data_IF_474116428446
#
_entry.id   IF_474116428446
#
_cell.length_a   1.000
_cell.length_b   1.000
_cell.length_c   1.000
_cell.angle_alpha   90.00
_cell.angle_beta   90.00
_cell.angle_gamma   90.00
#
_symmetry.space_group_name_H-M   'P 1'
#
loop_
_entity.id
_entity.type
_entity.pdbx_description
1 polymer ?
#
# COMPACT_ATOMS: atom_id res chain seq x y z
N UNK A 1 -13.37 -19.02 -28.30
CA UNK A 1 -12.20 -18.25 -27.73
C UNK A 1 -13.39 -16.78 -26.82
N UNK A 2 -12.89 -17.41 -25.74
CA UNK A 2 -13.69 -16.58 -24.48
C UNK A 2 -13.80 -14.88 -24.36
N UNK A 3 -14.62 -14.22 -24.67
CA UNK A 3 -14.04 -12.73 -24.42
C UNK A 3 -13.66 -12.41 -22.95
N UNK A 4 -12.36 -11.89 -23.17
CA UNK A 4 -11.84 -11.30 -21.88
C UNK A 4 -12.72 -10.12 -22.31
N UNK A 5 -13.67 -9.45 -21.25
CA UNK A 5 -13.90 -8.36 -21.30
C UNK A 5 -12.62 -6.89 -20.50
N UNK A 6 -11.77 -7.66 -19.78
CA UNK A 6 -11.41 -6.49 -18.88
C UNK A 6 -9.80 -5.85 -19.36
N UNK A 7 -9.73 -6.64 -20.47
CA UNK A 7 -8.41 -6.62 -21.56
C UNK A 7 -7.52 -6.54 -20.57
N UNK A 8 -7.16 -7.88 -19.25
CA UNK A 8 -6.03 -7.38 -18.59
C UNK A 8 -4.82 -7.65 -18.66
N UNK A 9 -4.40 -8.29 -20.27
CA UNK A 9 -3.35 -8.48 -20.93
C UNK A 9 -2.78 -7.33 -21.42
N UNK A 10 -3.65 -5.59 -21.50
CA UNK A 10 -3.74 -4.56 -22.47
C UNK A 10 -2.74 -4.10 -21.46
N UNK A 11 -2.98 -4.06 -20.20
CA UNK A 11 -2.69 -2.87 -19.46
C UNK A 11 -0.76 -2.75 -19.00
N UNK A 12 0.04 -3.20 -20.06
CA UNK A 12 1.40 -3.78 -20.06
C UNK A 12 1.71 -2.97 -21.36
N UNK A 13 0.48 -2.69 -22.30
CA UNK A 13 0.70 -2.39 -23.48
C UNK A 13 0.67 -0.85 -23.95
N UNK A 14 -0.55 -0.54 -23.58
CA UNK A 14 -1.05 1.00 -23.64
C UNK A 14 -1.21 1.76 -22.14
N UNK A 15 -1.73 3.04 -22.04
CA UNK A 15 -1.71 3.53 -20.71
C UNK A 15 -2.84 3.33 -20.23
N UNK A 16 -3.17 2.62 -19.82
CA UNK A 16 -4.49 2.00 -18.75
C UNK A 16 -4.60 2.24 -17.19
N UNK A 17 -5.79 2.75 -16.51
CA UNK A 17 -5.77 2.87 -15.65
C UNK A 17 -7.09 1.38 -15.25
N UNK A 18 -6.87 0.63 -14.23
CA UNK A 18 -7.72 -0.14 -13.47
C UNK A 18 -8.03 0.15 -12.46
N UNK A 19 -9.41 0.63 -11.83
CA UNK A 19 -9.92 0.31 -10.58
C UNK A 19 -10.78 -0.95 -9.73
N UNK A 20 -10.16 -1.09 -8.83
CA UNK A 20 -10.55 -2.55 -8.32
C UNK A 20 -10.96 -1.87 -6.72
N UNK A 21 -12.67 -2.08 -6.83
CA UNK A 21 -13.10 -1.35 -5.68
C UNK A 21 -13.52 -2.47 -5.07
N UNK A 22 -13.56 -2.87 -3.69
CA UNK A 22 -13.86 -3.39 -3.00
C UNK A 22 -14.65 -3.28 -1.96
N UNK A 23 -15.95 -4.03 -1.58
CA UNK A 23 -16.57 -3.13 -0.13
C UNK A 23 -15.91 -3.86 1.11
N UNK A 24 -15.30 -2.72 2.24
CA UNK A 24 -14.96 -2.69 3.35
C UNK A 24 -15.31 -4.04 4.31
N UNK A 25 -16.97 -3.97 4.31
CA UNK A 25 -17.94 -4.59 5.24
C UNK A 25 -17.99 -5.92 4.25
N UNK A 26 -18.48 -5.86 3.29
CA UNK A 26 -18.98 -7.53 2.74
C UNK A 26 -18.06 -8.07 2.44
N UNK A 27 -17.58 -9.04 2.75
CA UNK A 27 -15.71 -10.37 2.36
C UNK A 27 -16.69 -10.97 1.51
N UNK A 28 -17.89 -11.47 0.82
CA UNK A 28 -18.44 -12.60 0.25
C UNK A 28 -17.58 -12.45 -1.17
N UNK A 29 -16.83 -11.28 -1.98
CA UNK A 29 -16.42 -11.44 -3.00
C UNK A 29 -15.06 -11.35 -3.11
N UNK A 30 -14.45 -11.21 -1.87
CA UNK A 30 -12.84 -11.35 -1.88
C UNK A 30 -11.69 -11.80 -2.56
N UNK A 31 -12.62 -13.09 -2.53
CA UNK A 31 -11.80 -14.42 -3.24
C UNK A 31 -11.82 -13.78 -4.98
N UNK A 32 -12.76 -13.31 -5.74
CA UNK A 32 -12.95 -12.86 -6.47
C UNK A 32 -12.08 -12.22 -6.98
N UNK A 33 -11.46 -10.89 -6.32
CA UNK A 33 -10.95 -10.13 -6.47
C UNK A 33 -9.55 -10.59 -6.38
N UNK A 34 -9.34 -11.41 -5.59
CA UNK A 34 -8.01 -12.50 -5.08
C UNK A 34 -7.51 -12.61 -6.81
N UNK A 35 -8.67 -13.61 -7.01
CA UNK A 35 -8.26 -14.59 -8.36
C UNK A 35 -7.57 -13.81 -9.43
N UNK A 36 -8.80 -12.49 -9.46
CA UNK A 36 -8.88 -11.59 -10.98
C UNK A 36 -7.32 -10.92 -10.43
N UNK A 37 -6.57 -10.37 -9.21
CA UNK A 37 -5.12 -10.13 -9.21
C UNK A 37 -4.23 -11.62 -9.53
N UNK A 38 -4.61 -12.65 -9.19
CA UNK A 38 -3.50 -13.99 -9.81
C UNK A 38 -3.71 -14.03 -11.22
N UNK A 39 -4.59 -13.93 -11.99
CA UNK A 39 -4.83 -13.91 -13.74
C UNK A 39 -4.20 -12.52 -13.65
N UNK A 40 -4.75 -11.85 -13.47
CA UNK A 40 -3.50 -10.26 -14.08
C UNK A 40 -2.04 -10.52 -14.10
N UNK A 41 -1.35 -10.92 -12.44
CA UNK A 41 0.28 -11.42 -12.62
C UNK A 41 0.55 -12.05 -13.40
N UNK A 42 -0.19 -13.20 -13.89
CA UNK A 42 0.52 -14.34 -14.76
C UNK A 42 0.01 -13.53 -15.98
N UNK A 43 -0.66 -13.51 -16.55
CA UNK A 43 -1.19 -12.62 -17.76
C UNK A 43 -0.06 -11.46 -18.17
N UNK A 44 0.42 -10.57 -17.09
CA UNK A 44 0.92 -9.44 -17.53
C UNK A 44 3.07 -10.14 -17.51
N UNK A 45 2.91 -11.31 -17.16
CA UNK A 45 4.21 -12.35 -16.75
C UNK A 45 4.45 -12.72 -17.58
N UNK A 46 3.41 -13.59 -18.59
CA UNK A 46 3.40 -14.14 -19.57
C UNK A 46 3.80 -12.96 -20.91
N UNK A 47 3.29 -12.35 -21.15
CA UNK A 47 3.12 -11.57 -22.19
C UNK A 47 4.51 -10.59 -22.03
N UNK A 48 5.02 -10.70 -21.15
CA UNK A 48 6.12 -9.59 -20.45
C UNK A 48 7.73 -10.82 -21.47
N UNK A 49 7.10 -12.31 -20.93
CA UNK A 49 8.16 -13.14 -21.14
C UNK A 49 8.07 -13.51 -22.65
N UNK A 50 6.77 -13.84 -23.29
CA UNK A 50 6.91 -14.43 -24.23
C UNK A 50 6.71 -13.41 -25.53
N UNK A 51 6.27 -12.20 -26.08
CA UNK A 51 6.05 -11.09 -26.20
C UNK A 51 7.03 -10.07 -26.65
N UNK A 52 7.10 -9.67 -25.64
CA UNK A 52 8.53 -8.41 -25.00
C UNK A 52 9.92 -8.87 -24.55
N UNK A 53 10.16 -10.10 -24.29
CA UNK A 53 11.57 -10.50 -24.33
C UNK A 53 11.99 -10.14 -22.94
N UNK A 54 11.19 -10.17 -21.79
CA UNK A 54 11.30 -10.22 -20.49
C UNK A 54 10.60 -8.88 -20.42
N UNK A 55 10.19 -7.66 -20.75
CA UNK A 55 10.32 -6.56 -20.15
C UNK A 55 8.71 -6.11 -20.93
N UNK A 56 7.23 -5.25 -19.83
CA UNK A 56 6.56 -4.96 -20.52
C UNK A 56 6.85 -3.28 -21.48
N UNK A 57 6.50 -2.83 -22.25
CA UNK A 57 6.45 -1.95 -22.98
C UNK A 57 6.21 -0.81 -21.98
N UNK A 58 4.72 -0.57 -21.77
CA UNK A 58 4.91 0.51 -20.28
C UNK A 58 4.54 -0.23 -18.66
N UNK A 59 5.65 0.72 -17.65
CA UNK A 59 5.67 0.35 -16.78
C UNK A 59 4.16 0.20 -15.65
N UNK A 60 3.50 -1.01 -15.14
CA UNK A 60 2.65 -1.38 -14.39
C UNK A 60 2.77 -1.08 -13.04
N UNK A 61 2.50 -0.16 -12.69
CA UNK A 61 2.28 0.21 -10.73
C UNK A 61 0.69 -0.20 -10.35
N UNK A 62 1.07 -1.36 -9.59
CA UNK A 62 0.18 -1.79 -8.94
C UNK A 62 -0.02 -1.34 -7.70
N UNK A 63 -1.19 -0.15 -7.28
CA UNK A 63 -1.19 -0.10 -6.21
C UNK A 63 -2.43 -0.56 -5.04
N UNK A 64 -1.94 -1.37 -4.37
CA UNK A 64 -2.39 -2.59 -3.50
C UNK A 64 -3.19 -1.28 -2.20
N UNK A 65 -4.07 -0.58 -2.31
CA UNK A 65 -4.68 -0.18 -1.12
C UNK A 65 -5.30 -0.68 -0.34
N UNK A 66 -5.32 -0.90 1.42
CA UNK A 66 -5.94 -1.54 1.96
C UNK A 66 -5.23 -3.18 2.06
N UNK A 67 -4.36 -3.72 1.50
CA UNK A 67 -4.43 -4.82 0.65
C UNK A 67 -4.32 -5.86 1.61
N UNK A 68 -4.94 -6.00 3.21
CA UNK A 68 -5.48 -6.98 3.94
C UNK A 68 -6.85 -7.67 3.82
N UNK A 69 -7.88 -6.28 3.00
CA UNK A 69 -9.05 -6.75 2.70
C UNK A 69 -9.34 -7.49 1.43
N UNK A 70 -7.89 -7.33 0.06
CA UNK A 70 -8.15 -8.36 -0.68
C UNK A 70 -8.28 -10.03 -0.49
N UNK A 71 -7.79 -9.69 0.27
CA UNK A 71 -7.55 -11.57 1.06
C UNK A 71 -6.36 -11.83 0.48
N UNK A 72 -5.56 -13.75 0.47
CA UNK A 72 -4.60 -13.84 0.00
C UNK A 72 -4.56 -13.91 -1.43
N UNK A 73 -3.88 -13.61 -1.94
CA UNK A 73 -3.38 -13.71 -3.39
C UNK A 73 -2.36 -14.86 -3.53
N UNK A 74 -2.50 -15.90 -4.03
CA UNK A 74 -2.13 -17.58 -4.73
C UNK A 74 -1.13 -17.18 -4.82
N UNK A 75 0.73 -17.60 -4.20
CA UNK A 75 1.54 -17.12 -3.92
C UNK A 75 2.30 -15.76 -4.95
N UNK A 76 1.98 -15.01 -4.13
CA UNK A 76 2.16 -13.89 -4.09
C UNK A 76 3.52 -13.61 -3.61
N UNK A 77 4.48 -14.14 -2.82
CA UNK A 77 5.47 -14.06 -2.32
C UNK A 77 6.29 -14.26 -3.04
N UNK A 78 5.89 -15.32 -4.39
CA UNK A 78 6.78 -15.61 -5.50
C UNK A 78 6.64 -14.39 -6.40
N UNK A 79 5.69 -14.31 -7.04
CA UNK A 79 4.94 -12.84 -7.60
C UNK A 79 5.80 -11.34 -7.67
N UNK A 80 6.37 -10.97 -6.16
CA UNK A 80 6.17 -10.31 -6.18
C UNK A 80 8.25 -10.16 -6.13
N UNK A 81 8.64 -11.12 -6.37
CA UNK A 81 10.25 -11.29 -6.27
C UNK A 81 10.28 -11.30 -7.81
N UNK A 82 9.70 -11.80 -8.08
CA UNK A 82 9.90 -12.30 -9.78
C UNK A 82 9.49 -10.62 -10.94
N UNK A 83 8.49 -9.96 -10.77
CA UNK A 83 7.69 -8.95 -11.54
C UNK A 83 8.66 -7.92 -11.56
N UNK A 84 9.69 -7.84 -10.69
CA UNK A 84 10.29 -6.10 -10.93
C UNK A 84 11.28 -6.25 -12.55
N UNK A 85 11.70 -7.58 -12.50
CA UNK A 85 12.30 -7.91 -14.08
C UNK A 85 11.68 -7.58 -15.00
N UNK A 86 10.34 -7.67 -14.93
CA UNK A 86 9.03 -7.49 -15.84
C UNK A 86 8.40 -6.34 -16.15
N UNK A 87 9.60 -5.02 -15.56
CA UNK A 87 8.59 -3.72 -15.38
C UNK A 87 7.54 -3.65 -15.04
N UNK A 88 6.71 -4.29 -13.81
CA UNK A 88 5.97 -4.34 -12.69
C UNK A 88 6.31 -3.62 -11.33
N UNK A 89 5.61 -3.14 -11.06
CA UNK A 89 5.83 -2.65 -9.30
C UNK A 89 4.90 -3.40 -8.96
N UNK A 90 4.64 -3.31 -7.41
CA UNK A 90 3.47 -3.20 -6.87
C UNK A 90 3.97 -2.65 -4.87
N UNK A 91 2.96 -1.20 -4.68
CA UNK A 91 3.45 -0.76 -3.41
C UNK A 91 1.90 -1.34 -2.72
N UNK A 92 2.39 -1.84 -1.18
CA UNK A 92 1.27 -2.53 -0.44
C UNK A 92 1.24 -1.74 0.56
N UNK A 93 0.13 -1.27 0.49
CA UNK A 93 -0.67 0.17 1.91
C UNK A 93 -0.90 -1.28 3.18
N UNK A 94 -0.91 -0.67 4.20
CA UNK A 94 -1.14 -1.85 5.21
C UNK A 94 -1.75 -1.04 6.26
N UNK A 95 -2.03 -0.91 7.42
CA UNK A 95 -2.55 -0.36 8.52
C UNK A 95 -1.62 -0.94 9.43
N UNK A 96 -0.98 -2.21 9.51
CA UNK A 96 -0.54 -2.85 10.33
C UNK A 96 0.37 -4.23 9.65
N UNK A 97 1.41 -4.27 10.04
CA UNK A 97 1.97 -5.42 9.55
C UNK A 97 1.84 -6.79 9.95
N UNK A 98 0.54 -6.67 10.96
CA UNK A 98 0.61 -7.66 11.63
C UNK A 98 -1.13 -8.46 10.86
N UNK A 99 -1.40 -7.40 9.69
CA UNK A 99 -2.58 -7.74 8.91
C UNK A 99 -2.10 -8.76 7.96
N UNK A 100 -0.33 -8.36 7.77
CA UNK A 100 -0.09 -9.31 6.60
C UNK A 100 0.49 -10.56 7.34
N UNK A 101 0.92 -10.29 8.19
CA UNK A 101 0.97 -11.74 9.04
C UNK A 101 0.00 -12.52 8.96
N UNK A 102 -1.01 -12.13 9.56
CA UNK A 102 -2.30 -12.64 9.61
C UNK A 102 -2.12 -13.60 8.41
N UNK A 103 -2.49 -12.91 6.91
CA UNK A 103 -2.33 -13.65 5.70
C UNK A 103 -1.89 -14.39 5.29
N UNK A 104 -0.67 -14.18 5.19
CA UNK A 104 0.68 -14.61 4.31
C UNK A 104 1.37 -15.49 5.81
N UNK A 105 1.20 -15.57 7.07
CA UNK A 105 2.01 -15.95 8.12
C UNK A 105 4.19 -16.21 7.93
N UNK A 106 4.02 -17.21 7.66
CA UNK A 106 5.86 -16.90 7.69
C UNK A 106 6.39 -16.70 5.98
N UNK A 107 5.00 -16.71 5.33
CA UNK A 107 5.65 -15.71 4.11
C UNK A 107 5.38 -14.12 4.55
N UNK A 108 5.15 -13.95 5.21
CA UNK A 108 4.88 -11.92 5.00
C UNK A 108 6.23 -11.64 5.30
N UNK A 109 7.24 -12.29 6.08
CA UNK A 109 8.60 -11.51 6.17
C UNK A 109 9.31 -11.77 4.37
N UNK A 110 8.80 -12.80 4.01
CA UNK A 110 9.33 -12.89 2.81
C UNK A 110 9.00 -11.40 1.76
N UNK A 111 7.39 -11.14 1.75
CA UNK A 111 7.21 -10.22 1.19
C UNK A 111 7.83 -8.63 1.23
N UNK A 112 8.23 -8.93 2.79
CA UNK A 112 8.48 -7.45 3.29
C UNK A 112 9.78 -7.03 2.77
N UNK A 113 10.75 -8.33 2.94
CA UNK A 113 12.20 -8.28 2.25
C UNK A 113 12.35 -8.15 0.94
N UNK A 114 10.75 -8.43 -0.25
CA UNK A 114 11.45 -8.26 -1.50
C UNK A 114 10.81 -6.78 -1.65
N UNK A 115 10.29 -6.32 -0.70
CA UNK A 115 9.93 -4.55 -0.61
C UNK A 115 11.17 -3.67 -0.87
N UNK A 116 12.23 -2.84 -2.01
CA UNK A 116 13.13 -2.15 -1.43
C UNK A 116 13.04 -0.72 -0.66
N UNK A 117 11.28 -0.58 -0.54
CA UNK A 117 10.75 0.85 -0.30
C UNK A 117 9.97 0.62 1.28
N UNK A 118 10.23 1.15 2.28
CA UNK A 118 9.31 1.34 3.43
C UNK A 118 8.66 2.47 3.99
N UNK A 119 8.00 3.07 3.74
CA UNK A 119 7.25 4.26 4.44
C UNK A 119 6.38 3.91 5.47
N UNK A 120 6.94 4.40 6.94
CA UNK A 120 6.01 4.40 7.59
C UNK A 120 5.51 6.00 7.94
N UNK A 121 4.26 6.01 7.86
CA UNK A 121 3.13 7.45 8.27
C UNK A 121 2.84 7.60 9.54
N UNK A 122 2.78 6.81 10.07
CA UNK A 122 2.42 6.80 11.78
C UNK A 122 1.51 5.40 12.44
N UNK A 123 1.56 5.13 13.51
CA UNK A 123 0.83 3.52 13.57
C UNK A 123 0.68 3.39 15.18
N UNK A 124 0.68 2.48 15.65
CA UNK A 124 0.67 2.66 17.11
C UNK A 124 0.49 0.63 17.94
N UNK A 125 0.93 0.14 16.41
CA UNK A 125 1.50 -1.59 16.96
C UNK A 125 2.78 -1.74 17.57
N UNK A 126 2.65 -2.10 18.83
CA UNK A 126 4.14 -2.72 19.23
C UNK A 126 5.18 -2.83 18.49
N UNK A 127 5.27 -4.28 17.38
CA UNK A 127 6.11 -5.24 17.19
C UNK A 127 6.69 -4.00 16.15
N UNK A 128 5.90 -3.37 15.22
CA UNK A 128 6.34 -2.19 14.21
C UNK A 128 6.64 -1.52 14.33
N UNK A 129 6.58 -0.66 15.87
CA UNK A 129 7.26 0.35 16.05
C UNK A 129 8.96 0.39 17.14
N UNK A 130 8.87 -0.97 17.46
CA UNK A 130 9.99 -1.60 17.89
C UNK A 130 10.90 -2.36 16.74
N UNK A 131 10.46 -2.73 15.75
CA UNK A 131 10.88 -3.14 14.43
C UNK A 131 11.63 -2.08 13.74
N UNK A 132 10.98 -0.56 13.74
CA UNK A 132 11.23 0.27 13.16
C UNK A 132 12.53 1.23 14.08
N UNK A 133 12.29 1.22 15.19
CA UNK A 133 12.98 1.29 16.36
C UNK A 133 14.15 1.08 16.39
N UNK A 134 14.60 -0.35 16.11
CA UNK A 134 15.70 -1.29 15.78
C UNK A 134 16.40 -0.83 14.19
N UNK A 135 15.84 -0.99 13.18
CA UNK A 135 15.97 -0.15 12.11
C UNK A 135 16.77 1.38 12.12
N UNK A 136 16.04 2.13 13.13
CA UNK A 136 16.68 3.22 13.15
C UNK A 136 18.19 3.57 13.67
N UNK A 137 18.51 2.46 14.61
CA UNK A 137 19.25 2.85 15.53
C UNK A 137 19.75 3.08 16.14
N UNK A 138 20.81 3.18 17.02
CA UNK A 138 21.54 4.31 17.99
C UNK A 138 22.04 5.43 17.87
N UNK A 139 22.05 6.59 18.15
CA UNK A 139 23.23 7.49 18.63
C UNK A 139 23.45 7.31 20.07
N UNK A 140 25.24 8.15 20.18
CA UNK A 140 26.03 7.89 21.24
C UNK A 140 25.90 9.08 21.50
N UNK A 141 25.71 9.02 22.78
CA UNK A 141 25.07 10.07 24.12
C UNK A 141 26.32 10.31 25.00
N UNK A 142 27.29 11.60 24.99
CA UNK A 142 28.16 11.93 26.25
C UNK A 142 26.97 12.14 27.63
N UNK A 143 27.52 11.23 28.59
CA UNK A 143 26.88 11.92 29.91
C UNK A 143 28.34 12.22 30.47
N UNK A 144 27.70 13.40 31.06
CA UNK A 144 28.65 14.26 31.90
C UNK A 144 28.18 14.23 33.14
N UNK A 145 28.38 13.20 34.53
CA UNK A 145 28.14 13.09 35.30
C UNK A 145 29.06 13.81 36.34
N UNK A 146 28.93 15.22 37.02
CA UNK A 146 29.16 15.76 37.95
C UNK A 146 28.94 15.71 39.05
N UNK A 147 29.57 15.18 40.90
CA UNK A 147 29.38 14.81 41.70
C UNK A 147 29.94 16.22 42.91
N UNK A 148 29.06 17.00 43.10
CA UNK A 148 29.60 17.75 44.37
C UNK A 148 29.14 17.50 45.58
N UNK A 149 30.20 16.94 46.38
CA UNK A 149 30.37 16.29 47.73
C UNK A 149 30.92 17.83 48.74
N UNK A 150 30.05 17.73 49.41
CA UNK A 150 29.91 19.19 50.34
C UNK A 150 30.27 18.59 51.68
N UNK A 151 31.32 18.16 52.24
CA UNK A 151 31.90 17.81 53.77
C UNK A 151 32.81 18.74 54.06
N UNK A 152 33.53 18.58 54.95
CA UNK A 152 34.83 19.30 55.34
C UNK A 152 35.94 20.08 54.51
N UNK A 153 35.88 19.30 53.06
CA UNK A 153 36.72 20.21 52.27
C UNK A 153 36.03 19.42 51.17
N UNK A 154 35.36 20.69 49.96
CA UNK A 154 34.83 20.33 48.75
C UNK A 154 35.71 19.73 47.12
N UNK A 155 35.13 18.52 47.25
CA UNK A 155 35.69 17.65 46.39
C UNK A 155 34.54 17.93 44.75
N UNK A 156 35.15 18.59 43.48
CA UNK A 156 34.72 18.03 42.41
C UNK A 156 35.12 16.72 41.94
N UNK A 157 33.75 15.51 41.61
CA UNK A 157 34.24 14.25 40.16
C UNK A 157 33.84 14.99 39.02
N UNK A 158 34.20 14.68 38.43
CA UNK A 158 33.77 14.57 36.88
C UNK A 158 33.83 13.11 36.26
N UNK A 159 32.86 12.27 36.09
CA UNK A 159 32.74 11.49 35.20
C UNK A 159 32.50 11.57 33.89
N UNK A 160 32.72 10.58 33.31
CA UNK A 160 32.41 11.39 31.22
C UNK A 160 32.27 9.43 31.25
N UNK A 161 31.07 9.49 30.64
CA UNK A 161 30.85 8.29 30.14
C UNK A 161 29.78 8.14 29.16
N UNK A 162 30.53 7.40 27.83
CA UNK A 162 29.64 7.24 26.10
C UNK A 162 28.71 6.23 26.50
N UNK A 163 27.26 6.06 26.05
CA UNK A 163 26.51 5.20 26.63
C UNK A 163 25.40 5.62 24.82
N UNK A 164 24.95 4.53 24.21
CA UNK A 164 24.28 4.41 23.22
C UNK A 164 22.46 4.72 23.65
N UNK A 165 22.01 5.21 23.19
CA UNK A 165 20.63 5.60 22.94
C UNK A 165 19.66 5.49 21.62
N UNK A 166 18.69 4.73 21.68
CA UNK A 166 17.80 4.96 20.55
C UNK A 166 17.87 6.08 19.92
N UNK A 167 17.90 6.44 18.53
CA UNK A 167 18.17 7.44 17.98
C UNK A 167 16.49 8.08 18.04
N UNK A 168 15.47 6.95 17.79
CA UNK A 168 13.95 7.28 18.23
C UNK A 168 13.68 5.96 19.20
N UNK A 169 12.85 6.59 20.15
CA UNK A 169 12.43 5.53 21.07
C UNK A 169 11.03 5.00 20.43
N UNK A 170 10.34 4.24 20.90
CA UNK A 170 9.08 3.04 20.80
C UNK A 170 8.04 4.37 21.02
N UNK A 171 8.59 4.94 21.97
CA UNK A 171 7.27 6.06 22.14
C UNK A 171 6.97 7.53 21.51
N UNK A 172 8.46 7.82 21.24
CA UNK A 172 8.54 8.91 20.15
C UNK A 172 7.93 8.89 18.83
N UNK A 173 8.43 7.37 18.57
CA UNK A 173 7.87 6.70 17.04
C UNK A 173 6.07 6.79 17.00
N UNK A 174 5.65 6.35 18.34
CA UNK A 174 4.51 6.03 18.35
C UNK A 174 3.16 7.73 18.36
N UNK A 175 4.07 8.50 19.01
CA UNK A 175 3.30 10.51 18.92
C UNK A 175 3.96 11.03 17.86
N UNK A 176 4.64 10.42 17.00
CA UNK A 176 5.00 10.89 16.04
C UNK A 176 4.24 11.66 15.20
N UNK A 177 4.67 13.32 15.07
CA UNK A 177 3.28 14.16 14.03
C UNK A 177 3.10 13.82 13.12
N UNK A 178 1.63 14.14 12.49
CA UNK A 178 0.86 13.41 11.53
C UNK A 178 1.36 14.00 10.34
N UNK A 179 1.81 14.94 10.45
CA UNK A 179 2.55 15.42 9.35
C UNK A 179 3.78 14.47 8.77
N UNK A 180 4.66 14.03 9.57
CA UNK A 180 6.02 13.54 9.37
C UNK A 180 5.59 11.79 9.18
N UNK A 181 6.85 11.52 8.17
CA UNK A 181 6.92 10.25 8.09
C UNK A 181 8.37 9.77 7.91
N UNK A 182 8.76 8.28 8.28
CA UNK A 182 9.98 7.80 8.46
C UNK A 182 10.16 6.72 7.04
N UNK A 183 11.03 7.25 6.07
CA UNK A 183 11.26 6.29 5.11
C UNK A 183 12.36 5.47 4.97
N UNK A 184 12.32 4.62 4.68
CA UNK A 184 13.49 3.48 4.47
C UNK A 184 13.79 2.91 3.19
N UNK A 185 15.07 3.11 2.11
CA UNK A 185 15.06 2.93 1.12
C UNK A 185 16.35 1.66 1.30
N UNK A 186 16.29 0.76 0.12
CA UNK A 186 17.18 -0.62 0.00
C UNK A 186 18.96 0.29 0.00
N UNK A 187 19.63 0.19 0.68
CA UNK A 187 21.19 0.83 0.86
C UNK A 187 21.05 2.47 1.49
N UNK A 188 20.20 2.82 1.79
CA UNK A 188 20.56 4.16 2.65
C UNK A 188 20.01 4.03 3.79
N UNK A 189 20.53 4.79 4.79
CA UNK A 189 20.04 4.99 6.45
C UNK A 189 18.41 5.47 6.33
N UNK A 190 17.41 5.06 7.28
CA UNK A 190 16.45 5.81 7.16
C UNK A 190 16.41 7.30 7.53
N UNK A 191 15.19 7.90 6.62
CA UNK A 191 15.12 9.34 7.35
C UNK A 191 13.85 9.62 6.96
N UNK A 192 13.64 10.86 8.14
CA UNK A 192 12.44 11.19 8.80
C UNK A 192 12.36 12.88 7.85
N UNK A 193 11.19 12.91 7.23
CA UNK A 193 10.74 13.99 6.67
C UNK A 193 9.21 13.98 7.11
N UNK A 194 8.66 15.42 6.15
CA UNK A 194 7.61 15.77 6.38
C UNK A 194 6.82 15.03 4.90
N UNK A 195 5.95 14.88 5.38
CA UNK A 195 4.67 14.47 3.76
C UNK A 195 4.97 15.19 2.93
N UNK A 196 4.14 14.86 2.08
CA UNK A 196 3.67 16.27 0.87
C UNK A 196 2.29 16.34 1.08
N UNK A 197 2.56 17.86 1.05
CA UNK A 197 1.58 18.76 1.20
C UNK A 197 0.98 18.67 -0.15
N UNK A 198 -0.90 18.18 -0.47
CA UNK A 198 -1.43 18.08 -1.01
C UNK A 198 -1.30 19.15 -1.69
N UNK A 199 -1.66 20.37 -1.24
CA UNK A 199 -2.03 21.82 -1.91
C UNK A 199 -1.02 22.38 -2.86
N UNK A 200 0.17 21.68 -2.54
CA UNK A 200 1.46 21.96 -3.91
C UNK A 200 1.06 21.02 -5.11
N UNK A 201 0.11 20.54 -5.10
CA UNK A 201 0.17 19.25 -6.30
C UNK A 201 -0.12 20.22 -7.19
N UNK A 202 0.75 20.16 -8.63
CA UNK A 202 -0.09 20.71 -9.86
C UNK A 202 -1.63 20.38 -10.22
N UNK A 203 -2.18 19.52 -9.97
CA UNK A 203 -2.80 19.09 -10.15
C UNK A 203 -4.60 19.25 -8.86
N UNK A 204 -3.95 19.96 -7.69
CA UNK A 204 -4.61 19.61 -6.44
C UNK A 204 -6.22 20.35 -6.78
N UNK A 205 -6.21 21.31 -7.72
CA UNK A 205 -7.60 22.06 -8.06
C UNK A 205 -8.37 20.94 -8.75
N UNK A 206 -7.87 20.12 -9.35
CA UNK A 206 -9.33 19.04 -9.89
C UNK A 206 -9.07 17.72 -8.45
N UNK A 207 -8.70 17.89 -7.46
CA UNK A 207 -9.29 17.24 -6.03
C UNK A 207 -10.53 17.61 -5.54
N UNK A 208 -11.79 16.95 -4.92
CA UNK A 208 -12.41 16.76 -3.75
C UNK A 208 -12.38 17.86 -3.14
N UNK A 209 -11.41 17.71 -2.42
CA UNK A 209 -10.17 18.65 -1.61
C UNK A 209 -10.09 20.20 -1.71
N UNK A 210 -9.98 20.48 -2.78
CA UNK A 210 -10.24 21.67 -3.60
C UNK A 210 -11.32 22.52 -3.63
N UNK A 211 -12.74 21.32 -4.10
CA UNK A 211 -13.94 21.79 -4.56
C UNK A 211 -14.56 20.37 -4.39
N UNK A 212 -15.46 20.51 -3.63
CA UNK A 212 -16.60 19.06 -3.32
C UNK A 212 -16.83 18.61 -4.57
N UNK A 213 -17.25 19.68 -5.74
CA UNK A 213 -17.66 19.21 -7.26
C UNK A 213 -16.85 18.47 -7.69
N UNK A 214 -15.67 18.36 -7.93
CA UNK A 214 -14.95 17.17 -8.49
C UNK A 214 -14.49 15.84 -7.47
N UNK A 215 -15.78 15.83 -6.77
CA UNK A 215 -15.52 14.47 -5.99
C UNK A 215 -16.32 13.50 -7.03
N UNK A 216 -15.89 12.36 -7.48
CA UNK A 216 -16.33 11.44 -8.29
C UNK A 216 -17.46 10.61 -7.77
N UNK A 217 -18.52 10.92 -8.36
CA UNK A 217 -19.47 9.99 -8.20
C UNK A 217 -19.72 8.67 -8.97
N UNK A 218 -19.35 7.71 -8.61
CA UNK A 218 -19.44 6.48 -9.04
C UNK A 218 -20.38 5.83 -9.52
N UNK A 219 -21.21 6.18 -8.47
CA UNK A 219 -22.83 5.32 -9.15
C UNK A 219 -23.70 6.17 -10.01
N UNK A 220 -23.37 7.86 -9.62
CA UNK A 220 -24.00 8.19 -11.01
C UNK A 220 -23.44 7.93 -12.09
N UNK A 221 -21.80 7.80 -12.21
CA UNK A 221 -21.18 7.21 -13.75
C UNK A 221 -21.65 5.77 -14.45
N UNK A 222 -21.69 5.09 -12.91
CA UNK A 222 -22.04 3.65 -13.38
C UNK A 222 -23.95 3.84 -13.90
N UNK A 223 -24.82 4.38 -13.18
CA UNK A 223 -25.65 4.77 -13.65
C UNK A 223 -25.89 5.34 -15.83
N UNK A 224 -25.21 6.51 -15.73
CA UNK A 224 -24.80 6.98 -17.25
C UNK A 224 -24.17 5.57 -18.24
N UNK A 225 -23.53 4.99 -17.34
CA UNK A 225 -22.59 3.71 -18.55
C UNK A 225 -24.00 2.41 -18.90
N UNK A 226 -24.73 2.33 -17.92
CA UNK A 226 -26.49 1.63 -18.00
C UNK A 226 -27.28 2.25 -18.94
N UNK A 227 -27.27 2.91 -19.27
CA UNK A 227 -27.51 3.88 -20.55
C UNK A 227 -27.45 3.34 -21.82
N UNK A 228 -27.54 2.08 -22.27
CA UNK A 228 -27.50 1.77 -23.68
C UNK A 228 -27.57 2.91 -24.23
N UNK A 229 -26.42 3.54 -25.15
CA UNK A 229 -26.98 3.96 -26.16
C UNK A 229 -27.33 2.89 -27.72
N UNK A 230 -28.40 2.82 -27.50
CA UNK A 230 -29.20 2.11 -28.50
C UNK A 230 -28.73 2.80 -29.80
N UNK A 231 -28.16 3.34 -30.50
CA UNK A 231 -28.00 3.45 -31.73
C UNK A 231 -29.00 2.73 -32.72
N UNK A 232 -29.36 3.17 -33.83
CA UNK A 232 -30.43 2.49 -35.00
C UNK A 232 -29.46 1.11 -35.54
N UNK A 233 -27.84 1.03 -35.44
CA UNK A 233 -27.17 -0.02 -35.88
C UNK A 233 -27.34 -1.11 -34.50
N UNK A 234 -27.87 -1.02 -33.54
CA UNK A 234 -27.45 -1.84 -32.54
C UNK A 234 -28.26 -3.27 -32.53
N UNK A 235 -27.92 -4.08 -32.79
CA UNK A 235 -28.49 -5.64 -32.79
C UNK A 235 -28.48 -6.21 -31.33
N UNK A 236 -29.34 -6.51 -30.85
CA UNK A 236 -29.56 -6.78 -29.24
C UNK A 236 -29.60 -8.10 -29.12
N UNK A 237 -28.80 -8.92 -29.40
CA UNK A 237 -28.64 -10.57 -28.91
C UNK A 237 -28.91 -10.57 -27.29
N UNK A 238 -30.10 -11.09 -26.98
CA UNK A 238 -30.48 -12.00 -25.76
C UNK A 238 -30.20 -10.83 -24.36
N UNK A 239 -31.00 -10.45 -23.57
CA UNK A 239 -30.61 -9.82 -22.32
C UNK A 239 -31.06 -11.57 -21.34
N UNK A 240 -30.06 -11.67 -20.39
CA UNK A 240 -29.69 -12.62 -18.93
C UNK A 240 -30.13 -11.73 -18.15
N UNK A 241 -31.72 -11.76 -17.49
CA UNK A 241 -32.32 -11.37 -16.62
C UNK A 241 -31.50 -12.08 -15.46
N UNK A 242 -30.50 -10.85 -14.48
CA UNK A 242 -30.05 -11.43 -13.19
C UNK A 242 -31.03 -10.56 -12.68
N UNK A 243 -32.04 -11.69 -11.37
CA UNK A 243 -32.69 -11.05 -10.62
C UNK A 243 -32.70 -10.42 -9.20
N UNK A 244 -33.45 -9.55 -9.11
CA UNK A 244 -34.18 -9.11 -7.79
C UNK A 244 -34.72 -10.10 -7.01
N UNK A 245 -34.53 -9.90 -5.71
CA UNK A 245 -35.13 -10.28 -5.00
C UNK A 245 -35.41 -9.34 -3.80
N UNK A 246 -36.75 -8.57 -4.01
CA UNK A 246 -37.06 -8.22 -3.42
C UNK A 246 -38.01 -8.55 -2.38
N UNK A 247 -37.99 -8.18 -0.91
CA UNK A 247 -38.59 -8.64 0.39
C UNK A 247 -39.68 -8.35 0.18
N UNK A 248 -40.64 -9.64 0.66
CA UNK A 248 -41.90 -10.02 0.96
C UNK A 248 -42.23 -9.37 2.46
N UNK A 249 -42.33 -8.46 2.52
CA UNK A 249 -43.39 -8.14 3.72
C UNK A 249 -45.00 -8.32 4.14
N UNK A 250 -44.59 -9.53 5.12
CA UNK A 250 -46.05 -9.80 5.71
C UNK A 250 -47.50 -9.94 5.34
N UNK A 251 -48.10 -11.13 5.28
CA UNK A 251 -49.34 -11.48 5.82
C UNK A 251 -49.62 -12.12 7.17
#
# INVERSE_FOLDING_TARGET
MEYDELELDTLGEEKTALFVIISDTDATFNFVVSIMYSQLFNLLCDKADDVYNGRLPVHVRMLLDEFANIGQIPQFEKLIATIRSREISASIILQSKSQLKAIYRDNADTIEGNCDTTLFLGGKEKTTLKELAEVLGKETIDLYNTSDTRGTSQSYGLNYQKTGKELMSQDEIAVMDGGKCIMQLRGVRPFFSDKFDITKHKRYKELSDYDKKNAFDMEQYVKHLHHLKVTEKTKVDEAFECGEISPDTTE
#
